data_IF_805750972805
#
_entry.id   IF_805750972805
#
_cell.length_a   1.000
_cell.length_b   1.000
_cell.length_c   1.000
_cell.angle_alpha   90.00
_cell.angle_beta   90.00
_cell.angle_gamma   90.00
#
_symmetry.space_group_name_H-M   'P 1'
#
loop_
_entity.id
_entity.type
_entity.pdbx_description
1 polymer ?
#
# COMPACT_ATOMS: atom_id res chain seq x y z
N UNK A 1 68.17 68.35 3.36
CA UNK A 1 67.51 67.09 4.60
C UNK A 1 65.85 67.15 4.24
N UNK A 2 65.54 67.29 4.25
CA UNK A 2 63.90 67.31 3.33
C UNK A 2 63.80 66.47 2.60
N UNK A 3 64.49 66.01 1.47
CA UNK A 3 64.12 65.40 0.45
C UNK A 3 64.35 63.55 0.77
N UNK A 4 64.89 63.55 1.81
CA UNK A 4 65.09 61.76 2.48
C UNK A 4 63.81 61.88 3.60
N UNK A 5 63.56 63.24 4.13
CA UNK A 5 62.22 62.75 5.15
C UNK A 5 61.25 62.49 4.43
N UNK A 6 60.74 63.23 3.35
CA UNK A 6 59.74 63.25 2.35
C UNK A 6 59.53 61.47 2.02
N UNK A 7 60.50 61.31 1.05
CA UNK A 7 60.80 60.19 0.93
C UNK A 7 60.06 58.58 1.90
N UNK A 8 60.74 58.73 3.18
CA UNK A 8 60.30 58.01 3.90
C UNK A 8 58.95 58.25 4.37
N UNK A 9 58.25 59.34 4.49
CA UNK A 9 57.05 59.13 4.69
C UNK A 9 56.20 58.80 3.57
N UNK A 10 56.87 58.97 2.45
CA UNK A 10 55.85 58.93 1.10
C UNK A 10 55.76 56.72 0.99
N UNK A 11 56.89 56.41 1.54
CA UNK A 11 57.25 54.88 1.65
C UNK A 11 56.46 54.45 2.70
N UNK A 12 56.21 55.34 3.96
CA UNK A 12 55.30 54.81 5.04
C UNK A 12 53.65 54.67 4.51
N UNK A 13 53.22 55.84 3.81
CA UNK A 13 51.89 55.89 3.47
C UNK A 13 51.52 54.99 2.50
N UNK A 14 52.28 55.14 1.48
CA UNK A 14 52.43 53.77 0.11
C UNK A 14 52.03 51.94 1.39
N UNK A 15 53.16 52.05 2.23
CA UNK A 15 52.94 50.76 3.21
C UNK A 15 51.29 50.50 3.60
N UNK A 16 51.24 51.58 4.60
CA UNK A 16 49.95 51.21 5.15
C UNK A 16 48.62 51.41 4.27
N UNK A 17 48.60 52.58 2.77
CA UNK A 17 47.38 51.71 2.08
C UNK A 17 47.59 50.78 1.42
N UNK A 18 48.75 50.07 1.37
CA UNK A 18 48.89 48.34 0.75
C UNK A 18 48.24 47.60 1.43
N UNK A 19 48.55 47.73 2.90
CA UNK A 19 48.13 46.78 3.84
C UNK A 19 46.72 47.17 4.19
N UNK A 20 45.76 48.11 3.80
CA UNK A 20 44.54 48.95 4.26
C UNK A 20 43.50 48.02 2.50
N UNK A 21 44.62 47.81 1.66
CA UNK A 21 43.87 47.61 0.47
C UNK A 21 43.88 45.77 0.56
N UNK A 22 45.00 45.83 1.03
CA UNK A 22 45.08 44.24 0.96
C UNK A 22 44.36 43.29 2.01
N UNK A 23 44.06 44.12 3.29
CA UNK A 23 42.81 43.79 4.51
C UNK A 23 41.37 43.60 3.75
N UNK A 24 41.27 44.70 3.28
CA UNK A 24 39.69 45.00 2.32
C UNK A 24 39.36 44.05 1.56
N UNK A 25 40.77 43.55 0.66
CA UNK A 25 40.49 42.48 -0.65
C UNK A 25 40.25 40.89 0.27
N UNK A 26 41.14 40.71 1.07
CA UNK A 26 40.74 39.31 1.92
C UNK A 26 39.41 39.76 2.79
N UNK A 27 39.40 40.69 3.30
CA UNK A 27 38.22 40.75 3.92
C UNK A 27 36.57 40.27 2.96
N UNK A 28 36.38 41.21 1.88
CA UNK A 28 36.21 40.52 0.88
C UNK A 28 35.63 39.08 0.31
N UNK A 29 36.94 38.73 0.12
CA UNK A 29 37.13 37.61 -0.40
C UNK A 29 36.51 36.61 0.61
N UNK A 30 37.04 36.77 1.97
CA UNK A 30 36.14 35.75 2.76
C UNK A 30 34.68 36.24 3.17
N UNK A 31 33.96 37.28 2.90
CA UNK A 31 32.84 37.77 3.23
C UNK A 31 32.12 36.78 1.75
N UNK A 32 32.88 36.64 0.67
CA UNK A 32 31.76 36.05 -0.43
C UNK A 32 31.88 34.81 -0.54
N UNK A 33 33.18 33.72 0.05
CA UNK A 33 33.45 32.70 0.34
C UNK A 33 32.21 32.43 1.37
N UNK A 34 31.94 32.90 2.52
CA UNK A 34 30.95 32.24 3.79
C UNK A 34 29.71 33.00 3.15
N UNK A 35 29.25 33.46 2.48
CA UNK A 35 28.04 33.68 1.91
C UNK A 35 28.26 32.65 1.20
N UNK A 36 28.26 32.19 0.04
CA UNK A 36 29.10 31.14 -1.02
C UNK A 36 28.51 29.63 -0.05
N UNK A 37 28.93 29.54 0.94
CA UNK A 37 28.77 28.03 1.78
C UNK A 37 27.54 28.08 2.91
N UNK A 38 27.34 29.17 3.02
CA UNK A 38 25.99 29.31 3.88
C UNK A 38 24.43 29.25 2.77
N UNK A 39 24.58 29.32 1.16
CA UNK A 39 23.77 29.28 0.15
C UNK A 39 23.60 27.94 0.00
N UNK A 40 25.01 26.97 -0.28
CA UNK A 40 25.17 26.06 -0.28
C UNK A 40 24.60 25.13 1.03
N UNK A 41 24.59 25.20 2.07
CA UNK A 41 23.86 24.84 3.44
C UNK A 41 22.48 25.05 3.44
N UNK A 42 22.12 26.37 3.04
CA UNK A 42 20.63 26.48 2.95
C UNK A 42 19.65 25.45 1.78
N UNK A 43 20.40 25.35 0.65
CA UNK A 43 20.08 24.44 -0.62
C UNK A 43 20.61 22.97 0.24
N UNK A 44 21.01 22.24 0.68
CA UNK A 44 21.01 21.10 1.36
C UNK A 44 20.38 20.73 2.16
N UNK A 45 19.62 22.17 3.52
CA UNK A 45 18.77 21.58 4.33
C UNK A 45 17.32 22.00 3.79
N UNK A 46 17.14 23.09 2.75
CA UNK A 46 16.01 22.25 1.89
C UNK A 46 16.15 21.16 1.02
N UNK A 47 16.92 20.40 0.08
CA UNK A 47 16.75 19.35 -0.25
C UNK A 47 16.24 18.13 0.62
N UNK A 48 17.26 18.41 1.79
CA UNK A 48 16.96 17.29 2.71
C UNK A 48 15.19 17.25 3.77
N UNK A 49 15.04 18.69 4.11
CA UNK A 49 13.40 18.63 3.98
C UNK A 49 12.55 18.26 3.09
N UNK A 50 12.85 18.42 1.86
CA UNK A 50 12.13 17.68 0.88
C UNK A 50 12.26 16.49 0.63
N UNK A 51 13.41 16.15 0.58
CA UNK A 51 13.49 14.48 0.99
C UNK A 51 13.12 13.89 2.20
N UNK A 52 12.89 14.52 3.33
CA UNK A 52 12.07 13.41 4.33
C UNK A 52 10.78 13.92 4.61
N UNK A 53 10.13 14.91 3.83
CA UNK A 53 9.01 15.17 3.65
C UNK A 53 8.46 13.89 2.68
N UNK A 54 8.89 13.78 1.86
CA UNK A 54 8.70 12.48 0.63
C UNK A 54 9.18 10.85 1.11
N UNK A 55 10.36 11.14 1.82
CA UNK A 55 9.70 9.62 3.02
C UNK A 55 9.16 9.68 3.67
N UNK A 56 8.39 10.41 4.76
CA UNK A 56 7.24 10.30 5.50
C UNK A 56 6.38 9.66 5.11
N UNK A 57 6.09 10.52 4.10
CA UNK A 57 4.83 10.26 2.55
C UNK A 57 5.09 8.50 2.50
N UNK A 58 6.19 8.30 1.91
CA UNK A 58 6.12 7.18 1.55
C UNK A 58 6.43 6.00 2.67
N UNK A 59 6.66 6.06 3.28
CA UNK A 59 6.37 5.42 5.11
C UNK A 59 4.89 5.05 5.47
N UNK A 60 4.12 6.33 5.30
CA UNK A 60 2.74 6.29 5.68
C UNK A 60 1.67 5.27 4.18
N UNK A 61 2.08 5.18 3.03
CA UNK A 61 1.79 4.80 2.57
C UNK A 61 2.40 3.41 2.46
N UNK A 62 3.37 2.76 2.32
CA UNK A 62 3.82 1.78 2.91
C UNK A 62 3.03 1.01 4.50
N UNK A 63 2.90 1.85 5.07
CA UNK A 63 2.57 1.36 6.54
C UNK A 63 0.78 1.19 5.83
N UNK A 64 0.13 1.30 5.39
CA UNK A 64 -1.19 1.39 4.83
C UNK A 64 -1.16 -0.11 3.55
N UNK A 65 0.02 -0.10 2.82
CA UNK A 65 -0.06 -1.81 2.12
C UNK A 65 0.51 -2.95 2.71
N UNK A 66 1.03 -2.57 3.94
CA UNK A 66 1.61 -3.62 4.82
C UNK A 66 0.26 -4.46 5.27
N UNK A 67 -0.75 -3.03 6.11
CA UNK A 67 -1.92 -3.25 6.85
C UNK A 67 -2.92 -4.42 5.73
N UNK A 68 -2.93 -3.56 4.43
CA UNK A 68 -3.61 -4.38 3.44
C UNK A 68 -3.60 -5.62 2.91
N UNK A 69 -1.67 -6.21 2.80
CA UNK A 69 -1.16 -7.24 2.80
C UNK A 69 -1.49 -7.86 3.77
N UNK A 70 -1.45 -7.48 4.90
CA UNK A 70 -1.60 -8.78 6.12
C UNK A 70 -3.12 -9.11 6.25
N UNK A 71 -4.34 -8.64 6.15
CA UNK A 71 -5.42 -8.58 5.96
C UNK A 71 -5.61 -9.84 5.03
N UNK A 72 -4.47 -9.76 3.43
CA UNK A 72 -5.18 -10.47 2.67
C UNK A 72 -4.31 -12.02 2.92
N UNK A 73 -3.41 -11.81 3.69
CA UNK A 73 -2.33 -12.60 3.83
C UNK A 73 -3.34 -13.62 4.95
N UNK A 74 -3.87 -13.06 5.83
CA UNK A 74 -4.61 -13.98 6.68
C UNK A 74 -6.18 -14.53 6.17
N UNK A 75 -6.28 -13.75 4.91
CA UNK A 75 -7.39 -14.86 4.42
C UNK A 75 -7.17 -15.65 3.49
N UNK A 76 -6.22 -15.24 2.94
CA UNK A 76 -5.41 -17.13 1.99
C UNK A 76 -5.44 -18.09 3.21
N UNK A 77 -4.30 -17.65 4.12
CA UNK A 77 -4.24 -18.78 4.78
C UNK A 77 -5.52 -19.21 5.66
N UNK A 78 -6.95 -18.41 5.90
CA UNK A 78 -7.62 -19.06 6.08
C UNK A 78 -8.57 -19.89 5.46
N UNK A 79 -8.57 -19.07 3.93
CA UNK A 79 -8.86 -19.96 3.00
C UNK A 79 -8.37 -21.47 2.39
N UNK A 80 -6.71 -21.60 2.53
CA UNK A 80 -6.26 -22.44 2.27
C UNK A 80 -6.55 -23.83 3.78
N UNK A 81 -6.74 -23.32 4.98
CA UNK A 81 -6.93 -23.91 6.18
C UNK A 81 -8.69 -24.72 5.53
N UNK A 82 -9.36 -24.03 5.66
CA UNK A 82 -10.82 -24.55 5.14
C UNK A 82 -11.09 -25.56 4.12
N UNK A 83 -9.72 -25.10 3.31
CA UNK A 83 -10.00 -26.43 1.71
C UNK A 83 -9.28 -27.37 2.63
N UNK A 84 -8.14 -27.39 3.43
CA UNK A 84 -7.68 -28.58 3.47
C UNK A 84 -8.56 -29.09 4.77
N UNK A 85 -8.77 -28.39 6.05
CA UNK A 85 -10.07 -29.64 7.35
C UNK A 85 -11.20 -29.98 5.69
N UNK A 86 -11.50 -29.40 4.70
CA UNK A 86 -12.69 -29.97 3.87
C UNK A 86 -12.06 -31.29 3.13
N UNK A 87 -10.82 -31.33 2.53
CA UNK A 87 -10.03 -32.41 1.61
C UNK A 87 -9.83 -33.99 2.46
N UNK A 88 -9.30 -33.37 3.98
CA UNK A 88 -9.29 -34.05 4.76
C UNK A 88 -10.66 -34.93 4.96
N UNK A 89 -11.90 -34.38 5.34
CA UNK A 89 -12.83 -35.24 5.46
C UNK A 89 -13.09 -35.69 4.28
N UNK A 90 -13.01 -34.97 3.16
CA UNK A 90 -13.64 -35.84 2.08
C UNK A 90 -12.39 -36.02 0.79
N UNK A 91 -11.88 -37.32 0.83
CA UNK A 91 -10.92 -37.82 -0.38
C UNK A 91 -11.71 -37.39 -1.69
N UNK A 92 -11.81 -36.63 -2.26
CA UNK A 92 -12.43 -36.41 -3.68
C UNK A 92 -12.07 -37.47 -4.64
N UNK A 93 -10.94 -38.02 -4.88
CA UNK A 93 -10.58 -39.23 -5.38
C UNK A 93 -11.47 -40.51 -5.22
N UNK A 94 -11.02 -41.00 -3.94
CA UNK A 94 -11.32 -41.96 -3.72
C UNK A 94 -13.10 -41.96 -3.70
N UNK A 95 -13.64 -40.73 -3.37
CA UNK A 95 -15.10 -40.98 -3.32
C UNK A 95 -15.95 -40.74 -5.16
N UNK A 96 -14.74 -40.26 -5.72
CA UNK A 96 -14.81 -40.02 -7.11
C UNK A 96 -14.97 -41.50 -8.23
N UNK A 97 -14.01 -42.42 -7.02
CA UNK A 97 -14.16 -43.88 -7.74
C UNK A 97 -15.15 -44.45 -7.30
N UNK A 98 -15.83 -44.51 -5.59
CA UNK A 98 -16.36 -45.41 -4.97
C UNK A 98 -17.83 -44.84 -5.59
N UNK A 99 -17.92 -43.42 -5.49
CA UNK A 99 -19.40 -42.72 -5.65
C UNK A 99 -19.57 -41.64 -7.18
N UNK A 100 -19.47 -42.36 -7.85
CA UNK A 100 -18.56 -41.80 -9.28
C UNK A 100 -20.67 -40.82 -9.87
N UNK A 101 -21.83 -41.16 -9.47
CA UNK A 101 -22.70 -40.83 -10.03
C UNK A 101 -23.67 -39.20 -8.82
N UNK A 102 -23.10 -39.73 -7.47
CA UNK A 102 -23.23 -39.18 -7.04
C UNK A 102 -21.86 -37.89 -6.76
N UNK A 103 -20.89 -37.96 -6.90
CA UNK A 103 -20.01 -36.83 -7.42
C UNK A 103 -20.38 -36.05 -8.48
N UNK A 104 -20.78 -36.72 -9.29
CA UNK A 104 -21.39 -35.97 -10.74
C UNK A 104 -22.42 -35.01 -10.48
N UNK A 105 -23.33 -35.79 -9.90
CA UNK A 105 -24.41 -34.59 -9.59
C UNK A 105 -24.22 -33.42 -8.60
N UNK A 106 -23.44 -33.88 -7.78
CA UNK A 106 -23.19 -32.82 -6.91
C UNK A 106 -22.12 -31.77 -7.74
N UNK A 107 -21.47 -31.94 -8.72
CA UNK A 107 -20.76 -31.26 -9.35
C UNK A 107 -21.55 -30.49 -10.28
N UNK A 108 -22.52 -31.32 -10.69
CA UNK A 108 -23.38 -30.44 -12.36
C UNK A 108 -24.71 -29.50 -11.95
N UNK A 109 -24.98 -29.64 -10.47
CA UNK A 109 -25.29 -29.02 -10.13
C UNK A 109 -24.79 -27.83 -8.98
N UNK A 110 -23.63 -27.66 -8.37
CA UNK A 110 -22.84 -26.52 -8.26
C UNK A 110 -22.64 -25.84 -9.43
N UNK A 111 -21.96 -26.23 -11.03
CA UNK A 111 -21.87 -25.86 -11.99
C UNK A 111 -23.13 -25.17 -12.45
N UNK A 112 -24.43 -25.46 -12.39
CA UNK A 112 -25.72 -24.93 -12.66
C UNK A 112 -25.60 -23.49 -11.74
N UNK A 113 -25.64 -24.33 -10.55
CA UNK A 113 -25.49 -22.91 -9.49
C UNK A 113 -24.31 -21.74 -9.79
N UNK A 114 -23.46 -22.06 -10.06
CA UNK A 114 -22.63 -21.24 -10.22
C UNK A 114 -22.65 -20.24 -11.20
N UNK A 115 -22.92 -21.11 -12.58
CA UNK A 115 -23.51 -20.47 -13.89
C UNK A 115 -24.61 -19.48 -13.85
N UNK A 116 -25.73 -19.60 -12.76
CA UNK A 116 -26.69 -18.71 -12.10
C UNK A 116 -26.14 -17.42 -11.31
N UNK A 117 -25.24 -17.94 -10.26
CA UNK A 117 -24.56 -16.61 -10.14
C UNK A 117 -23.99 -15.77 -10.74
N UNK A 118 -23.29 -16.00 -11.77
CA UNK A 118 -22.73 -15.55 -12.98
C UNK A 118 -23.55 -14.55 -14.26
N UNK A 119 -25.23 -15.39 -14.40
CA UNK A 119 -26.11 -14.98 -14.52
C UNK A 119 -26.67 -13.89 -14.01
N UNK A 120 -26.75 -13.57 -12.84
CA UNK A 120 -27.49 -12.45 -11.85
C UNK A 120 -26.23 -11.71 -11.78
N UNK A 121 -24.81 -11.72 -11.86
CA UNK A 121 -23.65 -10.55 -11.55
C UNK A 121 -23.75 -10.05 -12.88
N UNK A 122 -24.45 -10.64 -14.26
CA UNK A 122 -24.40 -10.21 -15.52
C UNK A 122 -25.40 -9.06 -15.88
N UNK A 123 -26.55 -9.00 -14.67
CA UNK A 123 -27.65 -8.20 -14.97
C UNK A 123 -29.36 -8.78 -15.20
N UNK A 124 -29.15 -10.21 -15.04
CA UNK A 124 -30.47 -11.21 -15.34
C UNK A 124 -31.28 -10.68 -13.93
N UNK A 125 -32.61 -10.99 -13.70
CA UNK A 125 -33.52 -10.79 -13.10
C UNK A 125 -33.45 -11.83 -12.22
N UNK A 126 -33.55 -12.18 -10.68
CA UNK A 126 -33.89 -13.14 -9.97
C UNK A 126 -34.92 -14.00 -10.12
N UNK A 127 -35.17 -14.59 -9.99
CA UNK A 127 -36.87 -15.55 -10.04
C UNK A 127 -37.38 -15.33 -9.09
N UNK A 128 -38.69 -15.89 -8.83
CA UNK A 128 -39.96 -15.77 -7.70
C UNK A 128 -39.37 -17.02 -6.74
N UNK A 129 -38.80 -17.92 -7.38
CA UNK A 129 -37.63 -19.36 -6.40
C UNK A 129 -36.71 -18.73 -5.91
N UNK A 130 -36.22 -17.98 -6.38
CA UNK A 130 -35.01 -17.29 -5.18
C UNK A 130 -35.10 -16.23 -4.47
N UNK A 131 -36.26 -15.09 -4.66
CA UNK A 131 -36.75 -14.05 -3.57
C UNK A 131 -37.26 -14.60 -2.70
N UNK A 132 -37.78 -15.49 -2.95
CA UNK A 132 -39.01 -16.59 -1.93
C UNK A 132 -38.12 -17.63 -0.99
N UNK A 133 -36.84 -17.80 -1.11
CA UNK A 133 -35.94 -18.80 -0.69
C UNK A 133 -35.94 -18.48 0.76
N UNK A 134 -36.13 -19.15 1.71
CA UNK A 134 -35.69 -18.98 3.05
C UNK A 134 -35.06 -20.02 4.00
N UNK A 135 -34.67 -21.22 3.47
CA UNK A 135 -33.72 -21.78 3.94
C UNK A 135 -32.47 -22.29 3.22
N UNK A 136 -31.58 -23.04 3.81
CA UNK A 136 -30.48 -23.14 3.67
C UNK A 136 -30.23 -24.76 1.60
N UNK A 137 -31.95 -25.41 2.04
CA UNK A 137 -32.07 -26.14 1.05
C UNK A 137 -32.49 -25.62 -0.03
N UNK A 138 -33.33 -24.52 -0.11
CA UNK A 138 -33.91 -23.84 -1.49
C UNK A 138 -32.86 -22.67 -2.16
N UNK A 139 -31.89 -22.32 -1.04
CA UNK A 139 -30.77 -21.07 -1.97
C UNK A 139 -29.86 -21.86 -2.25
N UNK A 140 -29.71 -20.58 -3.74
CA UNK A 140 -28.23 -20.99 -3.94
C UNK A 140 -27.15 -20.48 -3.37
N UNK A 141 -26.57 -21.57 -2.61
CA UNK A 141 -25.21 -21.79 -1.85
C UNK A 141 -24.21 -21.35 -2.06
N UNK A 142 -23.99 -21.19 -3.59
CA UNK A 142 -22.38 -20.38 -3.95
C UNK A 142 -22.71 -18.74 -4.07
N UNK A 143 -23.83 -18.23 -4.12
CA UNK A 143 -23.98 -16.89 -4.08
C UNK A 143 -25.07 -16.70 -3.15
N UNK A 144 -25.64 -17.10 -2.23
CA UNK A 144 -26.25 -17.18 -1.48
C UNK A 144 -27.09 -15.52 -1.21
N UNK A 145 -25.76 -14.39 -0.80
CA UNK A 145 -25.81 -13.32 -0.52
C UNK A 145 -26.46 -12.39 -1.60
N UNK A 146 -26.03 -12.87 -2.83
CA UNK A 146 -26.73 -12.19 -4.00
C UNK A 146 -28.32 -12.66 -4.38
N UNK A 147 -28.22 -14.18 -4.27
CA UNK A 147 -29.14 -14.65 -5.33
C UNK A 147 -30.37 -14.84 -4.33
N UNK A 148 -30.47 -14.61 -3.20
CA UNK A 148 -31.65 -15.04 -2.32
C UNK A 148 -31.24 -13.81 -1.10
N UNK A 149 -32.57 -12.77 -1.42
CA UNK A 149 -32.43 -11.50 -0.53
C UNK A 149 -33.04 -11.75 0.99
N UNK A 150 -33.87 -12.74 1.12
CA UNK A 150 -35.03 -13.16 1.72
C UNK A 150 -34.09 -14.49 2.77
N UNK A 151 -32.80 -14.79 2.60
CA UNK A 151 -32.31 -15.72 3.30
C UNK A 151 -31.53 -14.90 4.25
N UNK A 152 -31.54 -15.41 5.73
CA UNK A 152 -31.24 -15.09 7.01
C UNK A 152 -30.02 -16.18 7.37
N UNK A 153 -28.59 -16.04 7.12
CA UNK A 153 -28.09 -17.39 7.51
C UNK A 153 -27.77 -17.39 8.85
N UNK A 154 -27.94 -16.06 9.77
CA UNK A 154 -27.87 -15.61 11.81
C UNK A 154 -28.86 -16.94 11.83
N UNK A 155 -30.15 -17.43 11.35
CA UNK A 155 -31.05 -18.00 11.83
C UNK A 155 -30.41 -19.71 11.71
N UNK A 156 -29.55 -19.81 11.08
CA UNK A 156 -28.86 -21.21 10.66
C UNK A 156 -27.30 -21.57 10.93
N UNK A 157 -26.90 -21.10 12.98
CA UNK A 157 -25.62 -21.27 13.26
C UNK A 157 -24.96 -22.00 12.38
N UNK A 158 -25.19 -23.12 12.18
CA UNK A 158 -24.98 -24.73 12.05
C UNK A 158 -24.23 -24.61 10.91
N UNK A 159 -25.31 -23.95 9.61
CA UNK A 159 -24.65 -23.69 8.55
C UNK A 159 -23.66 -23.00 7.95
N UNK A 160 -24.01 -21.55 8.98
CA UNK A 160 -23.55 -20.23 8.76
C UNK A 160 -21.64 -20.73 9.41
N UNK A 161 -21.52 -21.35 9.95
CA UNK A 161 -20.31 -22.33 10.38
C UNK A 161 -19.57 -22.88 9.44
N UNK A 162 -20.28 -23.59 9.06
CA UNK A 162 -19.99 -24.65 7.93
C UNK A 162 -19.39 -23.53 6.29
N UNK A 163 -20.12 -22.69 6.21
CA UNK A 163 -20.01 -21.41 5.07
C UNK A 163 -19.10 -20.22 5.42
N UNK A 164 -18.84 -20.01 6.23
CA UNK A 164 -17.93 -19.27 6.71
C UNK A 164 -16.43 -19.71 6.46
#
# INVERSE_FOLDING_TARGET
MGLKLALIMMVLMAAMGGLGYWYYTDTQERMAILVANEAKATVAVQEAEAAKVAMEQAYTEMAKQNKILNEKFQEAENRANRLENKLSRHDIGVLGIAKDSLVEKIINNASKNALRCAEIVSGADLTQDELSASKPSEINVECYEMANPNFDPTLFPTWLEKNR
#
